data_IF_988867424577
#
_entry.id   IF_988867424577
#
_cell.length_a   1.000
_cell.length_b   1.000
_cell.length_c   1.000
_cell.angle_alpha   90.00
_cell.angle_beta   90.00
_cell.angle_gamma   90.00
#
_symmetry.space_group_name_H-M   'P 1'
#
loop_
_entity.id
_entity.type
_entity.pdbx_description
1 polymer ?
#
# COMPACT_ATOMS: atom_id res chain seq x y z
N UNK A 1 6.02 -8.30 12.12
CA UNK A 1 7.37 -8.57 10.94
C UNK A 1 6.00 -9.93 10.35
N UNK A 2 4.85 -10.32 10.64
CA UNK A 2 4.66 -11.68 10.55
C UNK A 2 3.56 -12.00 9.09
N UNK A 3 3.57 -9.99 8.72
CA UNK A 3 2.47 -10.11 7.68
C UNK A 3 3.42 -9.63 6.20
N UNK A 4 4.55 -9.55 5.97
CA UNK A 4 6.07 -9.49 5.04
C UNK A 4 5.59 -9.99 3.61
N UNK A 5 5.24 -11.05 3.44
CA UNK A 5 4.54 -11.81 2.21
C UNK A 5 3.37 -11.05 1.63
N UNK A 6 2.45 -11.29 2.72
CA UNK A 6 1.16 -10.66 2.38
C UNK A 6 1.12 -9.28 1.97
N UNK A 7 2.23 -8.19 2.44
CA UNK A 7 2.30 -6.55 2.34
C UNK A 7 3.27 -6.77 0.96
N UNK A 8 4.06 -7.78 0.58
CA UNK A 8 4.66 -8.06 -0.97
C UNK A 8 3.46 -8.01 -1.88
N UNK A 9 3.20 -8.60 -1.46
CA UNK A 9 1.60 -9.13 -2.86
C UNK A 9 0.70 -8.01 -2.98
N UNK A 10 0.71 -7.67 -1.83
CA UNK A 10 -0.17 -6.14 -2.03
C UNK A 10 0.42 -5.04 -2.78
N UNK A 11 1.68 -4.78 -2.79
CA UNK A 11 2.72 -4.17 -3.37
C UNK A 11 2.85 -4.35 -4.90
N UNK A 12 2.34 -5.60 -5.24
CA UNK A 12 2.66 -6.08 -6.86
C UNK A 12 1.01 -5.46 -7.62
N UNK A 13 0.40 -5.18 -6.36
CA UNK A 13 -0.99 -4.50 -7.16
C UNK A 13 -1.01 -2.67 -6.73
N UNK A 14 0.17 -2.45 -6.35
CA UNK A 14 -0.34 -1.11 -6.00
C UNK A 14 0.63 0.14 -7.06
N UNK A 15 0.31 0.85 -7.31
CA UNK A 15 0.85 2.00 -8.36
C UNK A 15 1.88 2.96 -7.40
N UNK A 16 1.82 2.89 -6.04
CA UNK A 16 2.26 4.04 -5.29
C UNK A 16 2.60 3.56 -4.08
N UNK A 17 3.24 3.86 -2.94
CA UNK A 17 3.33 3.36 -1.79
C UNK A 17 3.22 4.66 -1.11
N UNK A 18 2.69 4.38 0.69
CA UNK A 18 3.10 5.43 1.21
C UNK A 18 4.00 5.09 2.51
N UNK A 19 4.63 5.52 2.51
CA UNK A 19 5.93 5.10 3.55
C UNK A 19 5.98 5.95 4.87
N UNK A 20 5.14 5.41 6.18
CA UNK A 20 4.79 6.11 7.19
C UNK A 20 5.82 5.52 8.44
N UNK A 21 6.64 6.81 8.24
CA UNK A 21 7.73 6.43 10.10
C UNK A 21 7.15 7.07 11.02
N UNK A 22 7.18 6.49 11.79
CA UNK A 22 7.41 7.06 13.75
C UNK A 22 8.33 8.61 13.43
N UNK A 23 7.73 9.22 14.08
CA UNK A 23 8.94 10.29 13.74
C UNK A 23 9.84 10.60 15.89
N UNK A 24 8.86 10.10 16.38
CA UNK A 24 10.30 9.75 17.83
C UNK A 24 11.06 8.27 17.52
N UNK A 25 10.43 7.39 16.17
CA UNK A 25 11.88 5.92 15.77
C UNK A 25 12.33 6.64 14.46
N UNK A 26 12.07 7.03 14.18
CA UNK A 26 12.81 7.00 12.52
C UNK A 26 12.71 5.85 11.76
N UNK A 27 13.69 5.39 10.95
CA UNK A 27 13.59 4.50 10.16
C UNK A 27 13.60 3.17 10.96
N UNK A 28 13.11 2.34 10.80
CA UNK A 28 12.86 0.76 11.37
C UNK A 28 13.37 -0.26 10.36
N UNK A 29 13.37 -1.58 11.14
CA UNK A 29 13.51 -2.12 10.18
C UNK A 29 12.91 -3.01 9.39
N UNK A 30 11.89 -3.18 9.92
CA UNK A 30 10.38 -3.25 8.92
C UNK A 30 10.51 -2.36 7.63
N UNK A 31 10.53 -0.81 7.67
CA UNK A 31 10.79 -0.16 6.91
C UNK A 31 11.30 -0.16 5.96
N UNK A 32 12.81 -0.51 6.25
CA UNK A 32 13.76 -0.77 5.40
C UNK A 32 13.46 -1.98 4.19
N UNK A 33 13.12 -3.17 4.93
CA UNK A 33 12.74 -4.72 4.13
C UNK A 33 11.86 -3.78 2.43
N UNK A 34 10.59 -3.60 3.45
CA UNK A 34 9.40 -2.91 2.62
C UNK A 34 9.89 -1.92 1.57
N UNK A 35 10.98 -0.93 1.88
CA UNK A 35 11.45 -0.35 1.15
C UNK A 35 12.21 -0.22 -0.25
N UNK A 36 12.95 -1.43 0.25
CA UNK A 36 13.30 -2.26 -1.24
C UNK A 36 12.80 -2.95 -2.13
N UNK A 37 12.09 -3.17 -1.78
CA UNK A 37 10.30 -3.99 -2.37
C UNK A 37 10.19 -3.01 -3.10
N UNK A 38 9.64 -1.80 -2.90
CA UNK A 38 9.10 -0.74 -3.66
C UNK A 38 10.48 -0.88 -4.78
N UNK A 39 11.29 -0.61 -4.11
CA UNK A 39 12.18 0.23 -5.12
C UNK A 39 12.60 -0.86 -5.98
N UNK A 40 12.25 -2.30 -6.25
CA UNK A 40 12.70 -3.69 -7.17
C UNK A 40 11.84 -3.40 -8.15
N UNK A 41 10.41 -2.76 -7.78
CA UNK A 41 9.00 -2.54 -8.30
C UNK A 41 9.32 -1.50 -9.12
N UNK A 42 9.62 -0.30 -8.62
CA UNK A 42 9.72 0.52 -9.07
C UNK A 42 8.42 1.45 -9.38
N UNK A 43 7.81 1.37 -7.70
CA UNK A 43 6.96 1.98 -7.35
C UNK A 43 7.51 3.30 -6.53
N UNK A 44 6.91 4.48 -7.00
CA UNK A 44 7.08 5.52 -6.41
C UNK A 44 6.85 5.46 -4.76
N UNK A 45 7.42 6.28 -4.06
CA UNK A 45 7.21 6.45 -2.83
C UNK A 45 7.15 7.71 -2.13
N UNK A 46 6.12 7.84 -0.98
CA UNK A 46 5.76 8.96 -0.67
C UNK A 46 5.89 8.76 0.83
N UNK A 47 6.30 9.77 1.53
CA UNK A 47 6.62 9.71 2.76
C UNK A 47 5.97 10.40 3.95
N UNK A 48 5.19 9.71 5.00
CA UNK A 48 4.42 10.19 6.04
C UNK A 48 5.53 10.33 6.78
N UNK A 49 5.66 11.79 8.13
CA UNK A 49 6.30 11.40 9.35
C UNK A 49 4.95 11.78 10.03
N UNK A 50 4.27 10.44 10.88
CA UNK A 50 3.64 10.49 12.07
C UNK A 50 4.12 10.83 13.20
N UNK A 51 2.98 10.73 14.22
CA UNK A 51 2.83 10.97 15.28
C UNK A 51 3.22 12.38 15.97
N UNK A 52 3.95 13.98 15.29
CA UNK A 52 4.02 14.98 15.26
C UNK A 52 3.60 15.44 16.84
N UNK A 53 2.10 15.11 16.99
CA UNK A 53 1.63 15.36 18.18
C UNK A 53 2.15 14.54 19.60
N UNK A 54 3.37 14.16 19.63
CA UNK A 54 4.49 13.16 20.59
C UNK A 54 5.71 14.03 20.63
N UNK A 55 6.22 13.60 21.51
CA UNK A 55 7.85 14.67 21.16
C UNK A 55 8.41 13.62 20.14
N UNK A 56 8.91 14.22 19.10
CA UNK A 56 9.90 13.51 17.75
C UNK A 56 11.28 14.09 17.90
N UNK A 57 11.90 13.16 17.01
CA UNK A 57 13.40 13.09 16.67
C UNK A 57 13.14 14.67 16.11
N UNK A 58 14.41 15.07 15.35
CA UNK A 58 14.50 16.53 14.90
C UNK A 58 14.17 16.23 13.54
N UNK A 59 13.98 17.08 12.77
CA UNK A 59 12.89 17.10 11.54
C UNK A 59 14.60 16.75 10.77
N UNK A 60 15.11 17.77 10.87
CA UNK A 60 16.30 17.66 9.76
C UNK A 60 17.29 16.09 9.97
N UNK A 61 17.31 15.58 11.33
CA UNK A 61 17.89 14.64 11.48
C UNK A 61 17.39 13.13 11.05
N UNK A 62 15.64 13.38 10.65
CA UNK A 62 15.05 12.44 10.73
C UNK A 62 14.87 12.51 8.80
N UNK A 63 15.09 13.33 7.96
CA UNK A 63 15.16 13.49 7.07
C UNK A 63 16.51 13.15 6.34
N UNK A 64 17.77 12.99 7.07
CA UNK A 64 18.94 13.11 6.62
C UNK A 64 18.57 11.24 6.86
N UNK A 65 18.31 10.58 8.23
CA UNK A 65 18.28 9.21 8.49
C UNK A 65 17.75 8.69 7.20
N UNK A 66 16.39 9.51 7.17
CA UNK A 66 15.86 8.95 5.45
C UNK A 66 16.75 8.36 3.91
N UNK A 67 17.05 10.03 3.92
CA UNK A 67 18.28 9.53 2.72
C UNK A 67 19.55 8.90 3.26
N UNK A 68 20.40 8.75 4.01
CA UNK A 68 21.34 7.85 4.18
C UNK A 68 20.64 5.89 4.64
N UNK A 69 19.98 5.93 5.41
CA UNK A 69 19.65 4.33 5.25
C UNK A 69 18.93 3.79 4.15
N UNK A 70 18.20 4.34 3.85
CA UNK A 70 17.46 4.05 2.29
C UNK A 70 17.91 4.62 1.09
N UNK A 71 18.92 5.60 0.97
CA UNK A 71 19.50 5.87 -0.27
C UNK A 71 18.60 6.72 -1.31
N UNK A 72 17.70 7.08 -0.90
CA UNK A 72 16.65 7.74 -1.38
C UNK A 72 16.76 9.73 -1.05
N UNK A 73 16.48 10.12 -2.07
CA UNK A 73 16.34 11.92 -1.83
C UNK A 73 15.30 12.12 -0.87
N UNK A 74 15.05 13.26 -0.25
CA UNK A 74 13.58 13.81 0.54
C UNK A 74 13.65 15.41 -0.31
N UNK A 75 12.18 15.40 -0.73
CA UNK A 75 11.35 16.44 -0.74
C UNK A 75 10.47 17.11 0.17
N UNK A 76 10.84 17.48 1.17
CA UNK A 76 9.77 18.40 2.30
C UNK A 76 8.92 19.14 1.30
N UNK A 77 7.36 18.14 1.26
CA UNK A 77 5.76 19.43 1.23
C UNK A 77 5.53 20.45 1.78
N UNK A 78 5.54 19.54 3.20
CA UNK A 78 5.63 20.75 4.48
C UNK A 78 6.19 20.49 5.50
N UNK A 79 6.17 21.32 6.28
CA UNK A 79 7.43 21.96 7.29
C UNK A 79 6.63 21.74 9.29
N UNK A 80 6.95 21.09 9.90
CA UNK A 80 6.25 20.99 11.48
C UNK A 80 6.61 22.21 12.12
N UNK A 81 5.29 22.94 12.84
CA UNK A 81 5.94 23.94 13.61
C UNK A 81 5.35 23.49 15.02
N UNK A 82 7.09 23.22 15.27
CA UNK A 82 6.73 22.43 16.84
C UNK A 82 6.81 20.80 16.67
N UNK A 83 7.12 20.25 17.97
CA UNK A 83 6.38 18.81 17.90
C UNK A 83 5.84 18.53 19.30
N UNK A 84 5.50 17.07 19.53
CA UNK A 84 4.48 17.35 21.12
C UNK A 84 3.74 17.98 21.38
N UNK A 85 3.82 18.20 23.09
CA UNK A 85 3.21 19.66 23.07
C UNK A 85 3.37 20.97 22.64
N UNK A 86 4.20 21.09 21.70
CA UNK A 86 4.59 22.63 21.12
C UNK A 86 3.98 22.50 19.75
N UNK A 87 3.26 21.34 18.85
CA UNK A 87 2.72 21.48 17.76
C UNK A 87 1.64 22.25 17.43
N UNK A 88 1.58 23.06 16.65
CA UNK A 88 1.14 23.89 16.47
C UNK A 88 0.25 24.08 15.20
N UNK A 89 1.14 23.09 14.06
CA UNK A 89 0.67 22.95 12.58
C UNK A 89 1.41 22.82 11.81
N UNK A 90 1.39 22.81 10.65
CA UNK A 90 2.26 22.43 9.41
C UNK A 90 2.55 23.47 8.75
N UNK A 91 3.91 24.14 8.36
CA UNK A 91 3.72 25.23 6.94
C UNK A 91 3.70 24.46 5.47
N UNK A 92 2.93 24.77 4.86
CA UNK A 92 3.02 24.28 3.63
C UNK A 92 3.20 25.06 2.38
N UNK A 93 4.69 24.04 2.01
CA UNK A 93 5.83 24.68 1.29
C UNK A 93 5.40 25.57 -0.17
N UNK A 94 4.20 24.99 -0.67
CA UNK A 94 3.56 24.97 -2.46
C UNK A 94 2.51 26.20 -1.64
N UNK A 95 1.86 26.53 -1.21
CA UNK A 95 1.45 27.54 -1.00
C UNK A 95 1.81 28.07 0.15
N UNK A 96 2.55 28.62 1.03
CA UNK A 96 3.19 28.92 1.73
C UNK A 96 2.34 30.07 2.69
N UNK A 97 1.71 28.90 3.30
CA UNK A 97 1.04 29.24 4.15
C UNK A 97 0.45 28.23 5.57
N UNK A 98 0.56 28.47 7.20
CA UNK A 98 0.77 27.44 7.95
C UNK A 98 -0.60 27.51 8.08
N UNK A 99 -0.92 25.73 8.42
CA UNK A 99 -2.18 25.31 8.09
C UNK A 99 -2.12 24.53 9.93
N UNK A 100 -3.32 24.85 10.51
CA UNK A 100 -3.54 25.00 11.85
C UNK A 100 -4.92 24.09 12.05
N UNK A 101 -5.10 23.25 12.94
CA UNK A 101 -6.01 22.25 13.21
C UNK A 101 -7.03 22.35 14.17
N UNK A 102 -8.14 22.54 14.32
CA UNK A 102 -8.78 22.94 15.51
C UNK A 102 -8.72 21.39 16.29
N UNK A 103 -8.96 21.63 17.30
CA UNK A 103 -8.81 20.43 18.39
C UNK A 103 -10.05 19.80 18.43
N UNK A 104 -10.17 18.72 17.43
CA UNK A 104 -10.87 17.38 17.22
C UNK A 104 -10.39 16.06 18.36
N UNK A 105 -11.74 16.25 19.05
CA UNK A 105 -11.32 14.87 19.82
C UNK A 105 -11.66 13.75 19.32
N UNK A 106 -10.21 13.35 19.72
CA UNK A 106 -9.61 12.19 18.78
C UNK A 106 -9.80 11.36 17.48
N UNK A 107 -9.94 12.38 16.51
CA UNK A 107 -9.98 12.03 15.25
C UNK A 107 -11.70 11.52 14.64
N UNK A 108 -12.35 11.82 16.19
CA UNK A 108 -14.11 11.72 15.69
C UNK A 108 -14.65 12.51 15.04
N UNK A 109 -13.92 14.29 14.46
CA UNK A 109 -14.69 15.12 14.21
C UNK A 109 -13.76 15.35 13.01
N UNK A 110 -14.31 15.96 12.00
CA UNK A 110 -13.31 16.65 10.60
C UNK A 110 -13.05 18.04 11.49
N UNK A 111 -11.55 18.08 11.63
CA UNK A 111 -10.87 19.60 11.81
C UNK A 111 -11.06 20.49 10.87
N UNK A 112 -11.66 21.84 11.40
CA UNK A 112 -11.65 22.84 10.78
C UNK A 112 -10.07 23.09 10.16
N UNK A 113 -9.97 23.27 8.97
CA UNK A 113 -8.44 23.42 8.52
C UNK A 113 -8.57 25.07 8.42
N UNK A 114 -7.31 25.57 9.11
CA UNK A 114 -7.05 27.65 8.78
C UNK A 114 -5.84 27.37 8.26
N UNK A 115 -6.10 28.08 7.19
CA UNK A 115 -5.16 28.32 6.35
C UNK A 115 -4.45 30.12 6.93
N UNK A 116 -3.21 29.70 7.15
CA UNK A 116 -2.64 31.52 7.59
C UNK A 116 -1.63 31.82 6.55
N UNK A 117 -1.49 32.51 5.89
CA UNK A 117 -0.28 33.23 5.18
C UNK A 117 0.44 33.49 6.10
N UNK A 118 2.06 33.21 6.26
CA UNK A 118 3.25 32.91 7.04
C UNK A 118 3.42 34.88 7.60
N UNK A 119 2.92 35.79 6.61
CA UNK A 119 3.20 37.19 7.35
C UNK A 119 2.03 37.70 7.32
N UNK A 120 0.89 37.00 7.74
CA UNK A 120 -0.45 37.33 8.26
C UNK A 120 0.19 37.68 9.91
N UNK A 121 -1.34 38.57 10.72
CA UNK A 121 -0.53 39.08 11.45
C UNK A 121 -1.15 37.88 12.76
N UNK A 122 -2.35 37.09 11.88
CA UNK A 122 -2.72 35.98 12.72
C UNK A 122 -1.65 34.65 12.85
N UNK A 123 -0.59 34.76 12.36
CA UNK A 123 0.44 33.82 12.40
C UNK A 123 1.12 33.91 14.37
N UNK A 124 1.14 34.83 15.07
CA UNK A 124 1.44 35.18 15.92
C UNK A 124 0.74 35.00 17.37
N UNK A 125 -0.76 34.22 16.52
CA UNK A 125 -1.77 33.91 17.79
C UNK A 125 -1.28 32.63 17.62
N UNK A 126 -1.23 31.83 16.76
CA UNK A 126 -0.90 30.60 16.58
C UNK A 126 0.96 29.76 17.05
N UNK A 127 1.57 30.81 16.98
CA UNK A 127 3.26 30.35 17.44
C UNK A 127 3.56 31.75 18.33
N UNK A 128 4.09 31.28 18.98
CA UNK A 128 5.30 32.40 20.19
C UNK A 128 6.15 32.90 19.14
N UNK A 129 7.12 34.02 19.27
CA UNK A 129 8.11 34.76 18.82
C UNK A 129 9.29 33.92 18.62
N UNK A 130 9.09 32.92 19.48
CA UNK A 130 10.86 32.07 19.46
C UNK A 130 10.30 30.63 18.28
N UNK A 131 9.20 30.34 17.95
CA UNK A 131 8.40 29.19 16.94
C UNK A 131 8.61 29.88 16.03
N UNK A 132 8.52 31.05 15.77
CA UNK A 132 7.84 31.64 14.07
C UNK A 132 9.70 31.99 13.47
N UNK A 133 10.07 32.49 14.51
CA UNK A 133 12.25 32.79 14.61
C UNK A 133 12.29 31.81 13.75
N UNK A 134 12.54 30.23 14.65
CA UNK A 134 12.92 28.77 14.35
C UNK A 134 12.05 28.85 12.92
N UNK A 135 11.02 28.65 12.89
CA UNK A 135 10.35 28.18 11.67
C UNK A 135 11.28 28.80 10.43
N UNK A 136 10.87 30.40 10.27
CA UNK A 136 11.75 31.05 9.06
C UNK A 136 13.52 30.49 8.95
N UNK A 137 14.26 30.27 10.32
CA UNK A 137 15.68 30.04 10.04
C UNK A 137 15.24 29.12 9.23
N UNK A 138 14.55 28.03 9.70
CA UNK A 138 14.40 26.04 9.54
C UNK A 138 14.16 26.05 7.68
N UNK A 139 12.75 27.16 7.11
CA UNK A 139 12.49 27.53 5.47
C UNK A 139 13.50 27.99 4.97
N UNK A 140 14.43 28.89 5.16
CA UNK A 140 15.60 29.32 4.75
C UNK A 140 17.05 28.15 4.51
N UNK A 141 16.82 27.33 5.52
CA UNK A 141 17.52 26.22 5.03
C UNK A 141 16.90 25.32 4.55
N UNK A 142 15.88 24.72 3.85
CA UNK A 142 15.25 24.43 3.53
C UNK A 142 15.10 24.39 1.64
N UNK A 143 15.12 25.83 1.58
CA UNK A 143 15.33 26.30 0.38
C UNK A 143 16.21 26.76 -0.19
N UNK A 144 17.34 26.48 0.67
CA UNK A 144 18.97 26.10 0.07
C UNK A 144 19.19 25.19 -0.09
N UNK A 145 18.91 23.72 0.68
CA UNK A 145 19.86 22.61 0.82
C UNK A 145 18.46 21.56 0.22
N UNK A 146 17.11 21.62 0.47
CA UNK A 146 16.41 20.34 -0.44
C UNK A 146 16.22 20.51 -1.32
N UNK A 147 16.20 19.10 -2.20
CA UNK A 147 15.76 19.10 -3.51
C UNK A 147 14.47 19.83 -3.47
N UNK A 148 13.90 20.45 -4.98
CA UNK A 148 12.94 20.44 -5.80
C UNK A 148 12.29 19.12 -6.31
N UNK A 149 10.89 19.57 -5.55
CA UNK A 149 9.89 18.13 -6.30
C UNK A 149 9.50 18.09 -7.93
N UNK A 150 10.29 16.67 -8.03
CA UNK A 150 10.77 16.59 -9.71
C UNK A 150 9.82 14.71 -9.47
N UNK A 151 8.63 15.12 -10.33
CA UNK A 151 7.71 14.00 -10.38
C UNK A 151 8.90 12.88 -11.48
N UNK A 152 9.66 13.42 -12.24
CA UNK A 152 10.52 11.92 -13.05
C UNK A 152 11.50 11.25 -11.94
N UNK A 153 11.82 12.21 -11.04
CA UNK A 153 12.71 11.62 -10.03
C UNK A 153 11.68 10.80 -9.05
N UNK A 154 10.64 10.89 -8.80
CA UNK A 154 9.74 10.44 -8.08
C UNK A 154 9.49 9.31 -8.58
N UNK A 155 8.50 8.95 -9.58
CA UNK A 155 8.52 7.87 -10.22
C UNK A 155 9.22 6.77 -10.88
N UNK A 156 11.06 7.26 -10.27
CA UNK A 156 12.06 6.53 -10.60
C UNK A 156 12.25 5.98 -9.42
N UNK A 157 11.70 6.70 -8.08
CA UNK A 157 12.17 5.90 -7.05
C UNK A 157 13.18 6.31 -6.07
N UNK A 158 13.90 7.70 -7.09
CA UNK A 158 14.94 8.28 -6.49
C UNK A 158 14.44 9.32 -5.35
N UNK A 159 13.47 10.31 -5.96
CA UNK A 159 12.80 11.08 -4.46
C UNK A 159 11.68 10.92 -3.80
N UNK A 160 11.57 10.85 -2.80
CA UNK A 160 10.24 10.97 -2.34
C UNK A 160 9.87 12.29 -1.41
N UNK A 161 8.80 12.55 -1.51
CA UNK A 161 7.83 13.89 -1.24
C UNK A 161 7.36 13.14 0.38
N UNK A 162 8.09 14.20 1.47
CA UNK A 162 7.81 14.01 2.61
C UNK A 162 6.86 15.24 3.21
N UNK A 163 5.87 14.50 4.04
CA UNK A 163 4.64 15.12 4.89
C UNK A 163 4.89 14.62 6.26
N UNK A 164 4.56 16.06 6.86
CA UNK A 164 4.49 15.53 8.53
C UNK A 164 3.45 15.71 8.78
N UNK A 165 2.72 15.00 9.86
CA UNK A 165 1.43 14.97 10.76
C UNK A 165 1.42 14.21 11.62
N UNK A 166 0.14 14.04 12.16
CA UNK A 166 -0.47 12.74 13.12
C UNK A 166 -1.86 12.05 12.49
N UNK A 167 -1.73 10.80 12.36
CA UNK A 167 -2.78 10.44 11.68
C UNK A 167 -3.66 9.82 13.02
N UNK A 168 -3.18 10.11 14.21
CA UNK A 168 -4.25 9.95 15.53
C UNK A 168 -5.14 11.04 15.68
N UNK A 169 -4.68 12.63 15.33
CA UNK A 169 -5.50 13.25 15.10
C UNK A 169 -6.43 13.92 14.02
N UNK A 170 -5.84 13.12 13.02
CA UNK A 170 -6.34 13.59 11.42
C UNK A 170 -5.33 14.63 11.03
N UNK A 171 -4.33 15.16 11.45
CA UNK A 171 -3.74 16.32 11.58
C UNK A 171 -2.47 15.96 10.53
N UNK A 172 -2.60 16.92 8.95
CA UNK A 172 -2.01 17.02 8.17
C UNK A 172 -2.45 16.04 7.26
N UNK A 173 -3.16 14.76 7.64
CA UNK A 173 -3.64 13.78 6.71
C UNK A 173 -4.54 14.12 5.44
N UNK A 174 -5.66 15.03 5.92
CA UNK A 174 -6.75 15.78 4.27
C UNK A 174 -5.67 16.71 3.38
N UNK A 175 -4.83 17.19 3.88
CA UNK A 175 -4.45 18.08 3.12
C UNK A 175 -2.74 17.17 2.53
N UNK A 176 -1.82 15.88 3.19
CA UNK A 176 -1.25 15.33 2.36
C UNK A 176 -1.93 14.29 1.62
N UNK A 177 -3.49 13.96 1.49
CA UNK A 177 -3.91 13.03 0.42
C UNK A 177 -4.26 14.32 -0.79
N UNK A 178 -4.18 15.58 -0.35
CA UNK A 178 -4.94 16.44 -1.76
C UNK A 178 -3.56 16.10 -2.40
N UNK A 179 -2.44 16.63 -1.92
CA UNK A 179 -0.86 16.65 -2.57
C UNK A 179 -0.74 15.37 -3.47
N UNK A 180 -0.89 14.04 -2.68
CA UNK A 180 -0.57 12.83 -2.86
C UNK A 180 -1.54 12.82 -4.78
N UNK A 181 -2.73 13.35 -4.48
CA UNK A 181 -3.88 13.08 -5.40
C UNK A 181 -2.96 13.64 -6.42
N UNK A 182 -2.32 15.39 -6.86
CA UNK A 182 -1.42 15.53 -7.57
C UNK A 182 -0.26 15.05 -7.76
N UNK A 183 -0.04 14.58 -6.96
CA UNK A 183 1.74 14.08 -7.07
C UNK A 183 1.95 12.82 -7.58
N UNK A 184 0.96 11.98 -7.06
CA UNK A 184 1.02 10.52 -7.67
C UNK A 184 0.85 10.07 -9.35
N UNK A 185 0.65 9.02 -10.01
CA UNK A 185 1.14 8.40 -10.95
C UNK A 185 -0.34 7.98 -11.38
N UNK A 186 -0.92 7.96 -12.74
CA UNK A 186 -1.84 7.05 -13.11
C UNK A 186 -1.54 5.38 -13.22
N UNK A 187 -1.95 4.60 -13.29
CA UNK A 187 -1.79 3.57 -12.95
C UNK A 187 -0.56 2.60 -14.16
N UNK A 188 0.07 2.55 -14.17
CA UNK A 188 1.47 1.62 -15.17
C UNK A 188 0.98 0.48 -15.96
N UNK A 189 1.68 0.85 -17.25
CA UNK A 189 1.61 -0.52 -17.81
C UNK A 189 2.33 -1.46 -17.34
N UNK A 190 1.99 -2.45 -17.41
CA UNK A 190 2.57 -4.23 -16.71
C UNK A 190 3.14 -5.11 -18.08
N UNK A 191 4.19 -5.65 -17.52
CA UNK A 191 4.78 -6.37 -18.28
C UNK A 191 3.76 -7.71 -18.48
N UNK A 192 3.74 -8.49 -19.41
CA UNK A 192 3.21 -9.68 -19.80
C UNK A 192 3.81 -10.51 -20.58
N UNK A 193 3.86 -12.03 -21.24
CA UNK A 193 4.30 -12.39 -21.44
C UNK A 193 4.57 -12.08 -23.18
N UNK A 194 3.33 -11.82 -23.88
CA UNK A 194 3.70 -11.04 -25.10
C UNK A 194 3.84 -9.38 -25.50
N UNK A 195 4.54 -8.77 -24.07
CA UNK A 195 4.99 -7.02 -23.98
C UNK A 195 4.47 -6.54 -23.06
N UNK A 196 4.65 -4.95 -23.21
CA UNK A 196 3.65 -4.44 -22.29
C UNK A 196 2.16 -4.39 -22.54
N UNK A 197 1.49 -4.56 -21.24
CA UNK A 197 -0.13 -4.26 -21.61
C UNK A 197 -0.19 -2.55 -21.15
N UNK A 198 -0.88 -1.97 -21.79
CA UNK A 198 -1.19 -0.20 -21.59
C UNK A 198 -2.36 -0.77 -20.67
N UNK A 199 -2.77 0.73 -20.02
CA UNK A 199 -3.86 0.70 -18.82
C UNK A 199 -4.90 1.13 -19.55
N UNK A 200 -4.81 2.12 -20.77
CA UNK A 200 -5.37 2.58 -21.93
C UNK A 200 -5.88 1.55 -22.70
N UNK A 201 -5.30 0.53 -23.18
CA UNK A 201 -6.18 -0.60 -23.93
C UNK A 201 -7.43 -0.81 -23.85
N UNK A 202 -8.52 -1.14 -24.50
CA UNK A 202 -9.60 -1.19 -24.27
C UNK A 202 -9.84 -2.96 -24.02
N UNK A 203 -9.13 -3.56 -24.25
CA UNK A 203 -9.36 -5.25 -23.90
C UNK A 203 -9.02 -5.15 -21.94
N UNK A 204 -9.98 -5.75 -21.60
CA UNK A 204 -10.23 -5.89 -19.85
C UNK A 204 -9.16 -7.22 -19.86
N UNK A 205 -7.96 -6.79 -18.98
CA UNK A 205 -7.09 -7.59 -17.87
C UNK A 205 -6.62 -7.10 -16.60
N UNK A 206 -6.80 -8.49 -16.27
CA UNK A 206 -6.37 -8.34 -14.56
C UNK A 206 -5.69 -9.64 -14.09
N UNK A 207 -5.05 -9.48 -13.05
CA UNK A 207 -4.16 -10.57 -12.20
C UNK A 207 -4.90 -10.76 -10.85
N UNK A 208 -4.78 -11.67 -10.60
CA UNK A 208 -5.08 -12.12 -8.67
C UNK A 208 -3.55 -11.81 -8.19
N UNK A 209 -3.99 -10.86 -7.34
CA UNK A 209 -3.03 -10.93 -6.37
C UNK A 209 -2.73 -11.37 -4.74
N UNK A 210 -4.09 -11.89 -4.20
CA UNK A 210 -4.17 -12.22 -3.33
C UNK A 210 -5.78 -12.96 -2.88
N UNK A 211 -5.82 -14.03 -1.99
CA UNK A 211 -6.82 -14.85 -2.08
C UNK A 211 -6.79 -15.04 -0.62
N UNK A 212 -8.18 -14.44 -0.18
CA UNK A 212 -8.73 -14.92 1.63
C UNK A 212 -9.84 -15.60 1.25
N UNK A 213 -9.67 -16.77 2.28
CA UNK A 213 -10.86 -17.60 2.79
C UNK A 213 -11.54 -17.11 4.00
N UNK A 214 -12.92 -17.57 4.34
CA UNK A 214 -13.73 -17.81 5.76
C UNK A 214 -13.71 -15.66 6.31
N UNK A 215 -13.33 -15.20 5.63
CA UNK A 215 -13.54 -13.71 6.28
C UNK A 215 -14.49 -13.39 6.99
N UNK A 216 -15.80 -14.54 6.34
CA UNK A 216 -17.06 -14.63 7.61
C UNK A 216 -16.76 -16.10 8.23
N UNK A 217 -17.06 -16.01 9.52
CA UNK A 217 -16.39 -17.07 10.12
C UNK A 217 -18.17 -18.05 10.01
N UNK A 218 -18.97 -17.73 9.82
CA UNK A 218 -20.06 -17.93 9.57
C UNK A 218 -21.25 -18.37 8.02
N UNK A 219 -20.19 -18.33 7.63
CA UNK A 219 -19.93 -18.41 5.42
C UNK A 219 -18.34 -19.05 5.41
N UNK A 220 -18.31 -19.84 4.67
CA UNK A 220 -17.42 -20.29 3.92
C UNK A 220 -16.94 -19.71 2.74
N UNK A 221 -16.81 -18.67 3.09
CA UNK A 221 -16.59 -17.44 1.86
C UNK A 221 -15.19 -17.66 1.20
N UNK A 222 -15.04 -17.61 0.21
CA UNK A 222 -13.69 -17.46 -0.54
C UNK A 222 -13.38 -16.47 -1.45
N UNK A 223 -12.30 -15.17 -1.48
CA UNK A 223 -12.18 -14.56 -2.35
C UNK A 223 -11.34 -14.14 -2.94
N UNK A 224 -11.10 -14.18 -4.32
CA UNK A 224 -10.11 -13.51 -5.13
C UNK A 224 -10.00 -11.98 -5.27
N UNK A 225 -8.74 -11.78 -4.65
CA UNK A 225 -8.77 -10.41 -5.38
C UNK A 225 -7.66 -9.81 -6.84
N UNK A 226 -8.53 -9.21 -7.41
CA UNK A 226 -7.95 -8.37 -9.08
C UNK A 226 -7.46 -7.47 -8.77
N UNK A 227 -6.32 -7.47 -9.33
CA UNK A 227 -5.84 -5.77 -9.88
C UNK A 227 -5.85 -5.88 -11.42
N UNK A 228 -6.90 -4.52 -11.80
CA UNK A 228 -7.58 -4.70 -13.18
C UNK A 228 -5.90 -3.73 -14.27
N UNK A 229 -5.50 -4.40 -14.68
CA UNK A 229 -4.21 -3.81 -15.39
C UNK A 229 -4.43 -3.13 -17.07
N UNK A 230 -5.73 -3.35 -17.26
CA UNK A 230 -6.40 -2.66 -18.45
C UNK A 230 -7.90 -2.67 -19.17
N UNK A 231 -8.43 -1.96 -19.81
CA UNK A 231 -9.76 -2.09 -19.86
C UNK A 231 -10.66 -1.45 -18.70
N UNK A 232 -11.77 -1.97 -19.08
CA UNK A 232 -13.03 -2.48 -18.33
C UNK A 232 -14.02 -3.24 -18.10
N UNK A 233 -13.92 -3.75 -16.65
CA UNK A 233 -14.44 -4.72 -16.21
C UNK A 233 -15.89 -4.44 -16.20
N UNK A 234 -17.21 -5.10 -16.69
CA UNK A 234 -18.65 -5.13 -16.32
C UNK A 234 -18.88 -6.18 -16.14
N UNK A 235 -20.11 -6.25 -14.84
CA UNK A 235 -20.76 -6.97 -14.16
C UNK A 235 -21.34 -8.27 -15.72
N UNK A 236 -21.30 -9.38 -15.27
CA UNK A 236 -21.75 -10.53 -16.18
C UNK A 236 -21.14 -10.92 -17.40
N UNK A 237 -19.96 -10.01 -17.99
CA UNK A 237 -19.24 -10.06 -18.45
C UNK A 237 -18.37 -11.38 -18.98
N UNK A 238 -18.36 -11.70 -19.59
CA UNK A 238 -17.64 -13.42 -20.04
C UNK A 238 -15.90 -12.83 -20.17
N UNK A 239 -14.81 -13.50 -19.05
CA UNK A 239 -13.54 -13.43 -19.22
C UNK A 239 -13.01 -14.86 -19.62
N UNK A 240 -11.69 -14.60 -19.28
CA UNK A 240 -11.07 -15.93 -19.86
C UNK A 240 -9.88 -15.74 -18.79
N UNK A 241 -9.65 -17.21 -17.84
CA UNK A 241 -8.87 -17.03 -17.43
C UNK A 241 -8.16 -18.75 -17.63
N UNK A 242 -6.77 -17.74 -18.11
CA UNK A 242 -5.88 -17.70 -19.08
C UNK A 242 -4.72 -19.43 -18.54
N UNK A 243 -4.57 -19.32 -17.21
CA UNK A 243 -4.09 -20.35 -16.44
C UNK A 243 -4.92 -21.78 -16.51
N UNK A 244 -5.97 -21.65 -16.45
CA UNK A 244 -7.54 -22.97 -16.56
C UNK A 244 -7.77 -23.17 -17.65
N UNK A 245 -7.39 -22.63 -18.93
CA UNK A 245 -7.56 -22.39 -20.14
C UNK A 245 -9.19 -22.40 -20.45
N UNK A 246 -9.95 -21.43 -19.67
CA UNK A 246 -11.20 -21.60 -19.72
C UNK A 246 -12.03 -20.69 -19.65
N UNK A 247 -13.38 -20.18 -20.11
CA UNK A 247 -14.45 -19.12 -19.92
C UNK A 247 -15.29 -19.08 -18.69
N UNK A 248 -15.22 -18.02 -17.91
CA UNK A 248 -16.10 -18.04 -17.13
C UNK A 248 -16.92 -16.52 -16.92
N UNK A 249 -17.76 -16.18 -16.04
CA UNK A 249 -17.95 -15.12 -15.15
C UNK A 249 -17.71 -14.93 -13.80
N UNK A 250 -17.03 -13.71 -13.88
CA UNK A 250 -16.85 -13.42 -12.17
C UNK A 250 -17.77 -13.09 -11.25
N UNK A 251 -18.13 -13.71 -10.38
CA UNK A 251 -19.01 -13.74 -9.55
C UNK A 251 -19.32 -12.77 -8.33
N UNK A 252 -20.14 -12.68 -8.09
CA UNK A 252 -20.48 -11.12 -6.82
C UNK A 252 -18.94 -10.07 -7.06
N UNK A 253 -18.84 -9.62 -8.12
CA UNK A 253 -17.84 -8.53 -7.70
C UNK A 253 -17.93 -7.25 -6.66
N UNK A 254 -16.98 -7.04 -6.11
CA UNK A 254 -17.01 -6.22 -4.85
C UNK A 254 -15.96 -5.19 -4.38
N UNK A 255 -16.09 -4.19 -4.33
CA UNK A 255 -15.13 -3.39 -3.71
C UNK A 255 -15.10 -3.21 -2.35
N UNK A 256 -14.04 -3.25 -1.80
CA UNK A 256 -14.28 -3.68 -0.05
C UNK A 256 -13.22 -2.63 0.13
N UNK A 257 -14.42 -1.65 1.32
CA UNK A 257 -13.63 -0.40 2.08
C UNK A 257 -14.09 -0.81 3.54
N UNK A 258 -12.15 -1.42 4.27
CA UNK A 258 -12.28 -1.92 5.69
C UNK A 258 -13.32 -3.06 5.83
N UNK A 259 -14.19 -2.85 6.72
CA UNK A 259 -15.68 -4.00 6.67
C UNK A 259 -16.82 -3.84 5.85
N UNK A 260 -16.89 -2.73 4.87
CA UNK A 260 -18.33 -2.46 4.53
C UNK A 260 -17.50 -3.23 2.64
N UNK A 261 -18.59 -3.85 2.69
CA UNK A 261 -18.83 -4.74 0.92
C UNK A 261 -19.85 -4.18 -0.19
N UNK A 262 -19.47 -3.33 -0.98
CA UNK A 262 -20.41 -2.72 -2.12
C UNK A 262 -20.40 -3.62 -3.38
N UNK A 263 -21.49 -4.55 -4.26
CA UNK A 263 -21.30 -4.39 -4.89
C UNK A 263 -21.45 -4.01 -6.43
N UNK A 264 -20.16 -4.15 -7.19
CA UNK A 264 -19.90 -3.27 -8.31
C UNK A 264 -20.41 -3.68 -9.77
N UNK A 265 -21.27 -2.75 -10.66
CA UNK A 265 -21.18 -2.97 -12.16
C UNK A 265 -20.01 -2.47 -12.75
N UNK A 266 -18.71 -2.30 -12.50
CA UNK A 266 -17.77 -2.15 -13.53
C UNK A 266 -16.51 -1.16 -12.54
N UNK A 267 -15.82 -1.47 -13.16
CA UNK A 267 -14.48 -1.01 -12.77
C UNK A 267 -13.38 -0.97 -13.81
N UNK A 268 -12.04 -0.27 -13.44
CA UNK A 268 -11.44 0.32 -14.33
C UNK A 268 -10.05 0.13 -13.75
N UNK A 269 -8.88 0.08 -14.99
CA UNK A 269 -7.41 0.12 -15.11
C UNK A 269 -7.04 0.69 -13.75
N UNK A 270 -6.60 -0.17 -13.32
CA UNK A 270 -6.10 0.40 -11.40
C UNK A 270 -7.07 0.43 -10.41
N UNK A 271 -8.08 -0.23 -10.54
CA UNK A 271 -9.27 -0.86 -9.46
C UNK A 271 -8.50 -2.18 -9.00
N UNK A 272 -9.14 -1.80 -7.59
CA UNK A 272 -8.79 -3.97 -6.89
C UNK A 272 -10.48 -4.07 -6.78
N UNK A 273 -11.05 -5.34 -7.21
CA UNK A 273 -12.23 -5.92 -7.04
C UNK A 273 -11.58 -7.19 -6.07
N UNK A 274 -12.88 -7.45 -5.78
CA UNK A 274 -13.04 -8.90 -4.82
C UNK A 274 -13.97 -9.66 -5.56
N UNK A 275 -13.81 -11.29 -6.03
CA UNK A 275 -14.49 -11.77 -6.61
C UNK A 275 -14.62 -13.07 -5.79
N UNK A 276 -16.03 -13.67 -5.79
CA UNK A 276 -16.23 -14.56 -5.40
C UNK A 276 -15.12 -16.10 -6.30
N UNK A 277 -14.74 -16.64 -5.02
CA UNK A 277 -14.00 -17.82 -5.98
C UNK A 277 -14.37 -19.43 -5.19
N UNK A 278 -15.04 -19.81 -6.17
CA UNK A 278 -15.39 -21.51 -5.64
C UNK A 278 -14.19 -22.25 -5.54
N UNK A 279 -12.86 -22.07 -5.39
CA UNK A 279 -11.47 -22.95 -5.53
C UNK A 279 -10.84 -22.79 -6.76
N UNK A 280 -11.01 -22.22 -7.80
CA UNK A 280 -10.66 -22.12 -9.17
C UNK A 280 -9.21 -20.82 -9.46
N UNK A 281 -8.88 -19.90 -8.81
CA UNK A 281 -8.32 -19.09 -8.53
C UNK A 281 -6.88 -19.54 -8.22
N UNK A 282 -6.09 -19.30 -8.24
CA UNK A 282 -4.53 -19.06 -7.94
C UNK A 282 -3.59 -17.72 -7.72
N UNK A 283 -3.23 -17.27 -6.73
CA UNK A 283 -2.16 -16.23 -6.70
C UNK A 283 -1.37 -16.50 -7.89
N UNK A 284 -1.18 -14.98 -8.79
CA UNK A 284 -0.54 -14.57 -10.43
C UNK A 284 -1.26 -15.20 -11.31
N UNK A 285 -2.51 -16.05 -11.14
CA UNK A 285 -3.51 -16.30 -12.58
C UNK A 285 -3.69 -14.51 -13.11
N UNK A 286 -3.79 -15.07 -14.14
CA UNK A 286 -4.33 -13.66 -15.49
C UNK A 286 -5.69 -14.17 -15.97
N UNK A 287 -6.41 -12.79 -16.15
CA UNK A 287 -7.66 -13.12 -16.85
C UNK A 287 -7.83 -12.17 -17.36
N UNK A 288 -8.34 -12.28 -18.79
CA UNK A 288 -8.40 -11.52 -19.89
C UNK A 288 -9.38 -11.41 -20.95
N UNK A 289 -9.98 -10.57 -21.49
CA UNK A 289 -11.04 -10.80 -22.57
C UNK A 289 -11.21 -11.63 -23.14
N UNK A 290 -11.75 -12.85 -23.39
CA UNK A 290 -12.38 -13.84 -24.47
C UNK A 290 -11.55 -13.60 -25.50
N UNK A 291 -10.25 -14.47 -26.06
CA UNK A 291 -9.53 -14.36 -26.95
C UNK A 291 -8.04 -13.89 -26.65
N UNK A 292 -7.68 -13.69 -25.74
CA UNK A 292 -6.99 -12.83 -25.44
C UNK A 292 -6.30 -13.90 -24.43
N UNK A 293 -4.59 -14.32 -24.54
CA UNK A 293 -3.96 -15.58 -23.90
C UNK A 293 -2.75 -15.05 -23.25
N UNK A 294 -2.09 -14.07 -23.56
CA UNK A 294 -1.42 -13.43 -22.25
C UNK A 294 -1.35 -13.84 -21.06
N UNK A 295 0.60 -13.56 -20.43
CA UNK A 295 -0.07 -13.72 -19.16
C UNK A 295 0.73 -12.46 -18.33
N UNK A 296 0.33 -11.98 -17.11
CA UNK A 296 1.39 -11.38 -16.74
C UNK A 296 2.44 -11.96 -15.72
N UNK A 297 3.52 -11.63 -15.65
CA UNK A 297 4.46 -11.89 -15.37
C UNK A 297 4.27 -12.84 -13.67
N UNK A 298 4.36 -13.69 -12.83
CA UNK A 298 4.09 -14.10 -11.97
C UNK A 298 4.31 -13.83 -10.82
N UNK A 299 4.01 -13.54 -9.34
CA UNK A 299 4.25 -13.00 -8.39
C UNK A 299 5.30 -13.82 -8.02
N UNK A 300 6.71 -13.35 -7.34
CA UNK A 300 7.86 -14.32 -6.91
C UNK A 300 7.71 -14.90 -6.16
N UNK A 301 7.38 -15.88 -5.18
CA UNK A 301 7.46 -16.79 -3.71
C UNK A 301 8.80 -16.65 -3.53
N UNK A 302 8.81 -16.48 -2.04
CA UNK A 302 10.55 -16.65 -1.49
C UNK A 302 10.12 -18.01 -1.15
N UNK A 303 11.62 -18.53 -0.59
CA UNK A 303 11.70 -19.93 -0.34
C UNK A 303 11.48 -19.77 1.35
N UNK A 304 11.09 -20.75 2.00
CA UNK A 304 10.33 -20.56 3.12
C UNK A 304 11.66 -20.68 4.18
N UNK A 305 11.98 -20.26 5.18
CA UNK A 305 13.04 -20.10 6.03
C UNK A 305 12.77 -21.23 7.30
N UNK A 306 11.72 -21.56 7.48
CA UNK A 306 11.39 -22.31 8.25
C UNK A 306 10.09 -23.50 8.30
N UNK A 307 10.78 -24.58 8.61
CA UNK A 307 9.98 -25.85 8.23
C UNK A 307 9.35 -26.91 8.77
N UNK A 308 8.10 -27.46 8.93
CA UNK A 308 7.69 -28.11 10.18
C UNK A 308 6.54 -29.06 9.56
N UNK A 309 6.80 -30.45 10.34
CA UNK A 309 5.96 -31.65 10.04
C UNK A 309 4.27 -31.17 10.64
N UNK A 310 3.69 -31.28 9.39
CA UNK A 310 1.95 -31.45 10.02
C UNK A 310 1.30 -32.62 10.00
N UNK A 311 0.83 -33.13 10.38
CA UNK A 311 0.05 -34.55 10.25
C UNK A 311 -1.64 -34.63 11.42
N UNK A 312 -2.26 -34.84 10.73
CA UNK A 312 -3.61 -34.62 11.95
C UNK A 312 -3.68 -35.30 12.94
N UNK A 313 -4.51 -34.73 13.76
CA UNK A 313 -4.52 -35.66 15.09
C UNK A 313 -5.06 -36.87 15.17
N UNK A 314 -6.65 -36.81 14.01
CA UNK A 314 -7.36 -37.37 13.69
C UNK A 314 -7.70 -38.10 12.31
N UNK A 315 -7.61 -39.51 11.95
CA UNK A 315 -7.51 -40.28 11.40
C UNK A 315 -8.62 -39.75 10.21
N UNK A 316 -9.44 -40.18 11.19
CA UNK A 316 -10.94 -39.61 10.55
C UNK A 316 -10.89 -38.81 9.65
N UNK A 317 -10.32 -37.43 10.41
CA UNK A 317 -10.44 -36.19 9.68
C UNK A 317 -9.52 -35.98 8.80
N UNK A 318 -9.12 -36.98 8.19
CA UNK A 318 -7.47 -36.78 7.00
C UNK A 318 -8.05 -35.78 5.84
N UNK A 319 -9.42 -36.12 4.96
CA UNK A 319 -9.70 -35.62 4.03
C UNK A 319 -9.96 -33.78 4.25
N UNK A 320 -10.36 -33.45 5.88
CA UNK A 320 -10.60 -32.25 5.65
C UNK A 320 -8.95 -31.18 6.23
N UNK A 321 -8.28 -31.93 7.18
CA UNK A 321 -6.49 -31.53 6.86
C UNK A 321 -6.29 -31.75 5.58
N UNK A 322 -6.09 -32.69 4.28
CA UNK A 322 -5.49 -32.53 3.06
C UNK A 322 -6.26 -30.97 2.89
N UNK A 323 -7.49 -30.73 2.69
CA UNK A 323 -8.37 -29.63 1.36
C UNK A 323 -7.71 -28.62 2.74
N UNK A 324 -7.90 -28.97 4.05
CA UNK A 324 -7.27 -27.42 4.82
C UNK A 324 -6.31 -26.78 4.80
N UNK A 325 -4.83 -27.74 4.44
CA UNK A 325 -3.51 -27.24 4.19
C UNK A 325 -3.21 -26.81 3.03
N UNK A 326 -3.98 -27.08 1.30
CA UNK A 326 -4.08 -26.92 0.60
C UNK A 326 -4.96 -25.85 0.33
N UNK A 327 -6.12 -24.98 1.19
CA UNK A 327 -6.84 -24.22 1.03
C UNK A 327 -5.58 -22.77 1.76
N UNK A 328 -4.75 -23.08 2.79
CA UNK A 328 -3.73 -22.30 3.24
C UNK A 328 -2.84 -21.87 2.74
N UNK A 329 -2.23 -23.27 2.10
CA UNK A 329 -1.47 -22.51 0.64
C UNK A 329 -1.61 -21.81 -0.48
N UNK A 330 -3.47 -22.34 -0.99
CA UNK A 330 -3.59 -21.28 -2.31
C UNK A 330 -3.36 -19.87 -1.78
N UNK A 331 -4.09 -19.51 -0.15
CA UNK A 331 -3.99 -18.35 0.09
C UNK A 331 -2.20 -17.58 0.67
N UNK A 332 -1.84 -18.33 -0.09
CA UNK A 332 0.10 -18.43 0.57
C UNK A 332 0.57 -18.16 1.53
N UNK A 333 -0.24 -18.51 2.56
CA UNK A 333 0.53 -18.69 3.70
C UNK A 333 1.68 -19.51 4.13
N UNK A 334 1.24 -20.31 3.44
CA UNK A 334 2.68 -21.76 3.52
C UNK A 334 2.98 -22.40 2.25
N UNK A 335 4.28 -22.92 2.11
CA UNK A 335 4.45 -23.91 0.81
C UNK A 335 4.14 -25.23 1.22
N UNK A 336 3.73 -26.33 0.19
CA UNK A 336 3.73 -27.52 0.78
C UNK A 336 4.32 -28.43 0.43
N UNK A 337 5.05 -28.78 0.73
CA UNK A 337 6.45 -30.19 -0.15
C UNK A 337 5.93 -31.62 0.16
N UNK A 338 6.03 -32.14 -1.18
CA UNK A 338 5.78 -33.84 -0.59
C UNK A 338 6.96 -34.53 -0.83
N UNK A 339 7.26 -35.20 0.31
CA UNK A 339 8.22 -36.23 0.17
C UNK A 339 8.08 -37.48 -0.80
N UNK A 340 8.87 -37.79 -1.64
CA UNK A 340 8.03 -39.31 -2.21
C UNK A 340 8.65 -40.20 -1.32
N UNK A 341 7.20 -41.85 -1.49
CA UNK A 341 7.37 -42.76 -0.42
C UNK A 341 7.69 -42.22 0.68
N UNK A 342 7.23 -41.31 0.97
CA UNK A 342 6.51 -41.52 2.63
C UNK A 342 4.86 -41.17 2.58
N UNK A 343 4.17 -42.51 3.52
CA UNK A 343 2.83 -42.36 3.49
C UNK A 343 2.21 -40.54 3.68
N UNK A 344 1.07 -41.09 2.25
CA UNK A 344 0.14 -39.29 2.61
C UNK A 344 -0.31 -38.66 3.91
N UNK A 345 0.30 -38.92 5.46
CA UNK A 345 -0.45 -38.72 6.45
C UNK A 345 0.21 -37.88 7.16
N UNK A 346 1.30 -37.10 6.32
CA UNK A 346 2.41 -35.91 7.05
C UNK A 346 2.70 -35.44 5.92
N UNK A 347 2.64 -33.94 5.95
CA UNK A 347 3.14 -33.09 4.71
C UNK A 347 4.12 -31.84 5.60
N UNK A 348 5.22 -31.81 4.66
CA UNK A 348 6.42 -30.65 5.06
C UNK A 348 5.55 -29.14 4.65
N UNK A 349 5.30 -28.34 5.79
CA UNK A 349 5.13 -27.04 5.32
C UNK A 349 5.85 -26.16 5.70
N UNK A 350 6.46 -25.12 4.42
CA UNK A 350 7.38 -24.23 4.84
C UNK A 350 6.61 -22.89 5.03
N UNK A 351 7.07 -21.69 6.28
CA UNK A 351 6.59 -20.46 5.96
C UNK A 351 8.17 -19.44 5.62
#
# INVERSE_FOLDING_TARGET
QDFSEDTYRTLMAADSAVMVIDGSKGVEAQTRKLFKVCVMRHIPIFTFINKMDRDANDTFDLLDEIEKELGIATCPVNWPIGSGKKFRGVYDRNTKEILTFSDTQKGTKEGVIQAIPLNDSRSDEVMDPEQKAQLLDEIELLDGASADFDQELVSKGKLTPVFFGSALTNFGVETFLEHFLQMTTSPLARISDEGLIDPMDDDFSAFVFKIQANMNKAHRDRLAFLRICSGKYEREAEVFHVQGGRKLRLSQPQQLMAQEREIIDEAYAGDIIGVFDPGIFSIGDTITTPGKKFRFAGIPTFPPEHFSRVSPKDTMKRKQFVKGTEQIAQEGAIQIFKVPDTGMEEVIVGV
#
